data_IF_696546821930
#
_entry.id   IF_696546821930
#
_cell.length_a   1.000
_cell.length_b   1.000
_cell.length_c   1.000
_cell.angle_alpha   90.00
_cell.angle_beta   90.00
_cell.angle_gamma   90.00
#
_symmetry.space_group_name_H-M   'P 1'
#
loop_
_entity.id
_entity.type
_entity.pdbx_description
1 polymer ?
#
# COMPACT_ATOMS: atom_id res chain seq x y z
N UNK A 1 -7.25 8.75 6.38
CA UNK A 1 -7.28 7.44 5.52
C UNK A 1 -7.77 8.55 4.01
N UNK A 2 -6.96 7.69 3.29
CA UNK A 2 -7.69 8.97 1.87
C UNK A 2 -8.10 8.28 1.13
N UNK A 3 -9.81 8.40 1.06
CA UNK A 3 -10.15 8.25 -0.28
C UNK A 3 -10.53 8.51 -1.64
N UNK A 4 -11.48 7.85 -2.66
CA UNK A 4 -11.19 8.43 -3.71
C UNK A 4 -11.81 9.65 -4.01
N UNK A 5 -12.18 10.25 -4.82
CA UNK A 5 -12.86 11.65 -5.34
C UNK A 5 -14.62 11.43 -5.93
N UNK A 6 -15.39 11.70 -5.40
CA UNK A 6 -16.83 11.25 -5.17
C UNK A 6 -16.69 11.12 -6.61
N UNK A 7 -16.16 11.90 -6.95
CA UNK A 7 -16.56 11.87 -8.98
C UNK A 7 -15.96 11.16 -9.86
N UNK A 8 -15.26 10.38 -9.15
CA UNK A 8 -14.37 9.03 -10.06
C UNK A 8 -15.37 8.02 -9.37
N UNK A 9 -16.00 7.70 -8.34
CA UNK A 9 -17.12 6.95 -7.77
C UNK A 9 -16.75 5.75 -6.65
N UNK A 10 -17.92 5.17 -6.44
CA UNK A 10 -17.07 4.47 -5.30
C UNK A 10 -16.64 3.81 -5.24
N UNK A 11 -15.84 3.49 -6.48
CA UNK A 11 -14.60 2.28 -6.42
C UNK A 11 -13.39 2.89 -6.96
N UNK A 12 -12.22 3.24 -6.14
CA UNK A 12 -10.70 3.59 -6.71
C UNK A 12 -10.73 3.06 -7.86
N UNK A 13 -10.59 3.31 -9.30
CA UNK A 13 -10.20 2.47 -10.28
C UNK A 13 -8.87 2.53 -10.37
N UNK A 14 -7.99 1.29 -10.53
CA UNK A 14 -6.39 1.03 -10.73
C UNK A 14 -5.09 2.22 -11.68
N UNK A 15 -6.42 2.54 -12.67
CA UNK A 15 -5.67 3.77 -13.13
C UNK A 15 -5.63 5.13 -13.08
N UNK A 16 -6.67 5.23 -12.03
CA UNK A 16 -6.79 6.60 -11.14
C UNK A 16 -5.88 6.40 -9.99
N UNK A 17 -5.59 5.29 -9.35
CA UNK A 17 -4.91 5.21 -8.47
C UNK A 17 -3.07 5.57 -8.52
N UNK A 18 -2.95 4.64 -10.29
CA UNK A 18 -1.23 4.82 -10.76
C UNK A 18 -1.40 5.94 -11.15
N UNK A 19 -2.63 7.26 -11.22
CA UNK A 19 -1.85 8.63 -12.00
C UNK A 19 -1.27 9.78 -11.46
N UNK A 20 -0.92 10.49 -12.29
CA UNK A 20 -0.54 11.71 -11.38
C UNK A 20 -1.82 12.75 -10.85
N UNK A 21 -2.88 12.70 -11.16
CA UNK A 21 -4.21 12.99 -10.76
C UNK A 21 -4.17 12.63 -9.25
N UNK A 22 -4.21 11.29 -8.45
CA UNK A 22 -4.27 11.13 -7.39
C UNK A 22 -3.26 11.32 -6.75
N UNK A 23 -1.95 11.37 -6.69
CA UNK A 23 -0.96 12.43 -6.53
C UNK A 23 -1.05 13.85 -6.12
N UNK A 24 -1.65 14.60 -7.52
CA UNK A 24 -1.56 15.77 -6.78
C UNK A 24 -2.71 16.22 -5.87
N UNK A 25 -3.97 15.23 -6.18
CA UNK A 25 -5.18 15.00 -4.88
C UNK A 25 -4.66 14.75 -3.84
N UNK A 26 -3.69 13.93 -3.58
CA UNK A 26 -3.13 13.97 -2.04
C UNK A 26 -1.92 14.80 -1.73
N UNK A 27 -1.30 15.59 -2.76
CA UNK A 27 -0.56 16.81 -2.10
C UNK A 27 -1.64 18.06 -1.60
N UNK A 28 -2.75 18.38 -2.19
CA UNK A 28 -3.54 19.08 -1.72
C UNK A 28 -4.24 18.97 -0.52
N UNK A 29 -4.41 17.26 -0.40
CA UNK A 29 -5.36 16.90 1.24
C UNK A 29 -3.75 16.94 1.87
N UNK A 30 -2.64 16.85 1.94
CA UNK A 30 -1.78 17.03 2.63
C UNK A 30 -1.32 18.63 3.30
N UNK A 31 -1.46 19.30 2.09
CA UNK A 31 -1.45 20.64 1.83
C UNK A 31 -2.36 21.51 2.94
N UNK A 32 -3.39 21.27 3.06
CA UNK A 32 -4.83 21.01 3.73
C UNK A 32 -4.92 20.87 5.11
N UNK A 33 -4.03 19.57 5.29
CA UNK A 33 -4.16 18.86 6.53
C UNK A 33 -3.00 19.45 7.38
N UNK A 34 -1.92 20.62 6.70
CA UNK A 34 -1.29 21.12 7.61
C UNK A 34 -1.63 22.29 7.86
N UNK A 35 -2.49 22.82 7.56
CA UNK A 35 -3.51 23.89 8.46
C UNK A 35 -4.01 23.49 9.88
N UNK A 36 -4.09 21.92 10.20
CA UNK A 36 -5.08 21.69 11.22
C UNK A 36 -3.95 21.06 12.19
N UNK A 37 -2.77 20.76 11.78
CA UNK A 37 -1.57 19.81 11.81
C UNK A 37 -0.13 20.55 11.69
N UNK A 38 0.11 21.73 11.76
CA UNK A 38 1.07 22.24 11.34
C UNK A 38 2.23 21.78 12.00
N UNK A 39 2.75 21.37 13.27
CA UNK A 39 3.97 20.12 13.55
C UNK A 39 4.22 19.15 12.52
N UNK A 40 3.54 18.16 11.83
CA UNK A 40 3.70 17.40 10.81
C UNK A 40 4.79 17.74 9.75
N UNK A 41 5.87 17.47 9.98
CA UNK A 41 6.86 17.72 9.13
C UNK A 41 7.28 16.73 7.85
N UNK A 42 6.93 15.37 8.18
CA UNK A 42 7.13 14.57 7.49
C UNK A 42 6.31 13.54 7.10
N UNK A 43 5.59 13.07 5.77
CA UNK A 43 4.80 12.17 5.14
C UNK A 43 5.15 10.96 4.78
N UNK A 44 4.73 9.60 5.16
CA UNK A 44 4.98 8.33 4.93
C UNK A 44 3.54 8.23 3.92
N UNK A 45 3.52 7.72 2.54
CA UNK A 45 2.66 6.48 2.40
C UNK A 45 2.48 5.20 2.69
N UNK A 46 1.34 4.88 3.18
CA UNK A 46 1.28 3.64 3.55
C UNK A 46 -0.51 3.15 2.80
N UNK A 47 -0.20 2.19 1.87
CA UNK A 47 -1.28 1.12 0.78
C UNK A 47 -1.66 0.42 1.52
N UNK A 48 -2.73 -0.41 1.69
CA UNK A 48 -2.65 -1.33 1.36
C UNK A 48 -3.73 -2.34 0.43
N UNK A 49 -3.53 -3.51 -0.02
CA UNK A 49 -4.13 -4.25 -1.06
C UNK A 49 -4.50 -3.28 -2.04
N UNK A 50 -5.36 -2.82 -2.54
CA UNK A 50 -5.40 -1.71 -4.12
C UNK A 50 -5.01 -0.36 -3.77
N UNK A 51 -4.96 -0.62 -2.24
CA UNK A 51 -4.55 0.96 -2.25
C UNK A 51 -2.50 0.69 -2.72
N UNK A 52 -1.84 0.10 -2.42
CA UNK A 52 -0.50 -0.65 -2.83
C UNK A 52 -0.17 0.24 -4.25
N UNK A 53 -1.30 0.57 -5.32
CA UNK A 53 -0.80 1.14 -6.09
C UNK A 53 -0.67 2.21 -6.34
N UNK A 54 -1.40 3.37 -4.99
CA UNK A 54 -1.40 4.23 -5.06
C UNK A 54 0.13 4.72 -4.49
N UNK A 55 0.22 3.82 -3.43
CA UNK A 55 1.82 3.92 -2.52
C UNK A 55 2.61 3.70 -3.64
N UNK A 56 2.54 2.78 -4.45
CA UNK A 56 3.89 2.50 -5.35
C UNK A 56 3.89 3.38 -6.60
N UNK A 57 2.63 4.35 -7.38
CA UNK A 57 3.07 4.80 -8.01
C UNK A 57 3.33 6.21 -8.01
N UNK A 58 2.62 6.96 -6.36
CA UNK A 58 2.95 8.24 -6.35
C UNK A 58 4.04 8.77 -6.14
N UNK A 59 5.30 7.93 -5.59
CA UNK A 59 6.46 8.36 -5.27
C UNK A 59 7.37 8.30 -6.50
N UNK A 60 6.76 7.74 -7.51
CA UNK A 60 7.68 7.58 -9.01
C UNK A 60 7.32 9.46 -9.57
N UNK A 61 5.51 9.74 -9.53
CA UNK A 61 5.00 11.18 -9.73
C UNK A 61 5.42 12.58 -8.94
N UNK A 62 6.08 12.04 -7.73
CA UNK A 62 6.66 12.61 -6.85
C UNK A 62 7.18 12.67 -5.86
N UNK A 63 8.81 12.89 -6.51
CA UNK A 63 10.03 12.18 -5.73
C UNK A 63 10.50 12.60 -4.39
N UNK A 64 10.12 13.57 -3.95
CA UNK A 64 9.95 14.88 -2.79
C UNK A 64 9.15 14.79 -1.90
N UNK A 65 7.74 14.63 -2.07
CA UNK A 65 6.98 14.73 -1.47
C UNK A 65 6.50 13.61 -0.64
N UNK A 66 7.37 12.70 -0.26
CA UNK A 66 7.12 11.50 0.74
C UNK A 66 8.56 10.83 1.77
N UNK A 67 8.41 10.55 2.39
CA UNK A 67 9.79 10.05 3.35
C UNK A 67 9.90 8.83 2.70
N UNK A 68 8.74 7.95 3.00
CA UNK A 68 9.32 6.49 2.56
C UNK A 68 7.74 6.04 2.06
N UNK A 69 7.51 4.67 1.55
CA UNK A 69 5.86 4.37 1.57
C UNK A 69 6.24 2.53 1.75
N UNK A 70 5.32 2.71 2.39
CA UNK A 70 4.87 1.18 2.77
C UNK A 70 3.77 0.32 2.47
N UNK A 71 4.11 -0.99 2.19
CA UNK A 71 3.17 -1.73 1.00
C UNK A 71 2.16 -2.44 2.17
N UNK A 72 0.90 -2.58 2.36
CA UNK A 72 0.74 -3.88 3.64
C UNK A 72 -0.22 -4.86 2.30
N UNK A 73 -0.38 -5.95 2.41
CA UNK A 73 -1.14 -6.57 1.85
C UNK A 73 -0.84 -6.57 0.23
N UNK A 74 0.17 -5.83 -0.67
CA UNK A 74 0.91 -6.15 -1.48
C UNK A 74 -0.37 -6.39 -3.03
N UNK A 75 -0.81 -6.01 -3.71
CA UNK A 75 -0.95 -6.57 -5.24
C UNK A 75 0.13 -7.00 -5.64
N UNK A 76 0.25 -8.14 -5.90
CA UNK A 76 1.07 -8.89 -6.27
C UNK A 76 0.96 -9.97 -7.85
N UNK A 77 -0.43 -10.06 -7.64
CA UNK A 77 -0.93 -10.81 -8.92
C UNK A 77 -1.71 -9.94 -9.68
N UNK A 78 -1.50 -10.55 -11.07
CA UNK A 78 -2.49 -10.21 -12.12
C UNK A 78 -3.60 -10.30 -11.79
N UNK A 79 -4.21 -9.00 -11.93
CA UNK A 79 -5.83 -8.18 -11.78
C UNK A 79 -6.81 -8.02 -13.02
N UNK A 80 -7.81 -9.28 -13.81
CA UNK A 80 -8.37 -9.54 -14.84
C UNK A 80 -9.52 -9.11 -15.20
N UNK A 81 -10.10 -8.13 -13.57
CA UNK A 81 -11.26 -7.43 -13.72
C UNK A 81 -11.12 -6.32 -14.10
N UNK A 82 -12.61 -6.24 -15.63
CA UNK A 82 -12.60 -4.78 -16.08
C UNK A 82 -11.47 -4.65 -17.42
N UNK A 83 -10.44 -5.71 -17.51
CA UNK A 83 -9.43 -5.22 -18.60
C UNK A 83 -8.61 -4.49 -17.60
N UNK A 84 -8.29 -4.42 -16.33
CA UNK A 84 -7.38 -3.32 -15.74
C UNK A 84 -6.28 -4.19 -14.98
N UNK A 85 -5.18 -3.94 -16.06
CA UNK A 85 -4.30 -5.00 -15.34
C UNK A 85 -3.08 -3.95 -14.78
N UNK A 86 -2.85 -4.28 -13.45
CA UNK A 86 -1.73 -3.42 -12.97
C UNK A 86 -1.29 -4.63 -12.10
N UNK A 87 0.05 -5.31 -12.58
CA UNK A 87 0.69 -6.29 -12.20
C UNK A 87 1.58 -5.71 -11.31
N UNK A 88 1.96 -5.61 -9.97
CA UNK A 88 3.29 -5.02 -9.41
C UNK A 88 4.53 -5.53 -9.26
N UNK A 89 4.38 -7.12 -10.37
CA UNK A 89 5.18 -8.08 -10.65
C UNK A 89 6.55 -7.14 -11.14
N UNK A 90 5.98 -6.39 -12.26
CA UNK A 90 7.24 -6.03 -12.99
C UNK A 90 7.00 -4.54 -13.32
N UNK A 91 6.57 -4.00 -11.78
CA UNK A 91 6.31 -2.66 -11.39
C UNK A 91 8.21 -2.19 -10.38
N UNK A 92 8.75 -1.57 -11.59
CA UNK A 92 10.35 -1.46 -11.30
C UNK A 92 10.34 -0.42 -9.68
N UNK A 93 10.18 -0.43 -9.02
CA UNK A 93 10.37 -0.17 -7.44
C UNK A 93 11.91 0.68 -7.17
N UNK A 94 12.53 0.99 -8.16
CA UNK A 94 14.15 1.45 -8.17
C UNK A 94 13.87 2.57 -9.13
N UNK A 95 12.34 2.97 -9.95
CA UNK A 95 12.52 4.04 -9.99
C UNK A 95 11.91 5.49 -9.04
N UNK A 96 11.83 4.60 -7.72
CA UNK A 96 11.54 5.59 -6.77
C UNK A 96 12.84 5.92 -6.05
N UNK A 97 12.86 7.22 -5.11
CA UNK A 97 13.83 7.35 -4.65
C UNK A 97 13.59 7.43 -3.29
N UNK A 98 12.39 7.19 -2.63
CA UNK A 98 12.41 7.19 -1.48
C UNK A 98 12.63 5.59 -0.44
N UNK A 99 12.79 5.18 0.31
CA UNK A 99 12.61 3.87 1.01
C UNK A 99 11.27 3.40 0.80
N UNK A 100 11.10 2.07 0.26
CA UNK A 100 10.18 1.00 0.35
C UNK A 100 9.98 0.31 1.30
N UNK A 101 9.22 -0.50 1.69
CA UNK A 101 9.00 -1.55 2.76
C UNK A 101 7.35 -2.27 2.23
N UNK A 102 7.65 -3.66 2.52
CA UNK A 102 6.63 -4.22 2.27
C UNK A 102 6.48 -5.00 3.88
N UNK A 103 5.13 -5.27 4.41
CA UNK A 103 4.52 -5.82 5.36
C UNK A 103 3.81 -6.76 5.10
N UNK A 104 3.66 -7.71 5.30
CA UNK A 104 2.40 -8.99 4.49
C UNK A 104 2.49 -10.34 5.65
N UNK A 105 1.26 -10.76 5.62
CA UNK A 105 0.79 -11.56 6.65
C UNK A 105 1.00 -12.52 5.75
N UNK A 106 1.73 -13.73 6.10
CA UNK A 106 2.50 -15.35 5.67
C UNK A 106 1.00 -15.93 5.00
N UNK A 107 -0.25 -15.99 6.01
CA UNK A 107 -0.96 -16.95 5.81
C UNK A 107 -2.08 -15.56 4.80
N UNK A 108 -1.89 -15.22 4.14
CA UNK A 108 -2.93 -14.20 2.79
C UNK A 108 -3.12 -15.26 2.02
N UNK A 109 -4.88 -15.42 2.56
CA UNK A 109 -5.20 -16.31 1.35
C UNK A 109 -5.98 -15.10 0.00
N UNK A 110 -5.89 -14.21 0.24
CA UNK A 110 -6.27 -13.50 -0.78
C UNK A 110 -5.57 -13.68 -2.34
N UNK A 111 -6.23 -14.10 -3.24
CA UNK A 111 -5.52 -14.17 -4.86
C UNK A 111 -4.88 -13.38 -5.22
N UNK A 112 -4.99 -12.38 -4.91
CA UNK A 112 -4.67 -10.88 -5.56
C UNK A 112 -2.90 -10.67 -4.72
N UNK A 113 -2.89 -10.97 -3.60
CA UNK A 113 -1.57 -10.53 -3.05
C UNK A 113 -1.16 -11.80 -1.85
N UNK A 114 -0.82 -12.70 -2.57
CA UNK A 114 0.30 -13.54 -2.17
C UNK A 114 1.18 -13.74 -1.33
N UNK A 115 1.48 -14.02 -0.32
CA UNK A 115 2.25 -13.77 0.54
C UNK A 115 3.92 -14.00 -0.81
N UNK A 116 3.65 -15.36 -1.17
CA UNK A 116 5.37 -15.70 -2.42
C UNK A 116 5.12 -14.67 -3.18
N UNK A 117 4.16 -14.21 -3.95
CA UNK A 117 3.77 -12.91 -4.80
C UNK A 117 4.99 -12.07 -4.34
N UNK A 118 4.81 -11.50 -3.34
CA UNK A 118 4.81 -10.39 -2.45
C UNK A 118 6.93 -10.33 -2.19
N UNK A 119 7.21 -11.68 -1.75
CA UNK A 119 8.12 -11.96 -1.26
C UNK A 119 9.26 -12.04 -2.79
N UNK A 120 8.92 -12.76 -4.24
CA UNK A 120 9.34 -12.37 -5.41
C UNK A 120 9.54 -11.03 -5.69
N UNK A 121 8.57 -9.68 -5.12
CA UNK A 121 8.88 -8.75 -5.88
C UNK A 121 10.02 -7.86 -4.35
N UNK A 122 9.91 -8.62 -3.42
CA UNK A 122 10.88 -7.71 -2.16
C UNK A 122 12.41 -8.35 -2.38
N UNK A 123 12.49 -9.65 -2.93
CA UNK A 123 13.09 -10.22 -3.46
C UNK A 123 13.97 -9.63 -4.66
N UNK A 124 13.19 -9.71 -5.78
CA UNK A 124 13.98 -8.78 -6.78
C UNK A 124 14.45 -7.55 -6.95
N UNK A 125 14.00 -6.64 -6.21
CA UNK A 125 14.19 -5.21 -5.89
C UNK A 125 15.38 -4.56 -4.72
N UNK A 126 15.75 -6.09 -3.70
CA UNK A 126 16.60 -5.58 -2.78
C UNK A 126 15.29 -4.75 -1.95
N UNK A 127 14.27 -4.65 -1.53
CA UNK A 127 13.68 -4.32 -0.24
C UNK A 127 13.16 -5.27 0.85
N UNK A 128 13.23 -4.56 2.06
CA UNK A 128 12.41 -5.27 3.19
C UNK A 128 11.17 -6.01 3.56
N UNK A 129 10.88 -6.82 3.60
CA UNK A 129 9.84 -7.59 3.97
C UNK A 129 9.67 -8.04 4.98
N UNK A 130 8.67 -7.44 6.15
CA UNK A 130 8.29 -8.15 7.10
C UNK A 130 7.15 -8.66 7.18
N UNK A 131 7.24 -9.80 7.72
CA UNK A 131 6.60 -11.26 7.86
C UNK A 131 5.47 -10.99 8.67
N UNK A 132 4.23 -10.87 9.09
CA UNK A 132 3.45 -10.86 10.17
C UNK A 132 2.69 -12.26 10.09
N UNK A 133 2.68 -13.26 11.35
CA UNK A 133 2.01 -14.67 11.59
C UNK A 133 1.29 -14.56 12.47
N UNK A 134 0.65 -15.44 12.83
CA UNK A 134 -0.64 -15.71 13.73
C UNK A 134 -1.65 -14.86 13.17
N UNK A 135 -2.85 -14.43 14.43
CA UNK A 135 -4.18 -13.54 14.55
C UNK A 135 -5.08 -14.69 14.55
N UNK A 136 -6.38 -14.28 14.10
CA UNK A 136 -7.98 -15.01 14.16
C UNK A 136 -7.77 -15.61 13.31
N UNK A 137 -9.01 -16.43 13.20
CA UNK A 137 -9.73 -17.34 11.91
C UNK A 137 -10.49 -15.61 11.00
N UNK A 138 -10.21 -16.09 10.16
CA UNK A 138 -11.77 -14.60 9.08
C UNK A 138 -12.68 -15.21 9.04
N UNK A 139 -13.20 -14.49 9.00
CA UNK A 139 -14.89 -14.17 8.55
C UNK A 139 -14.92 -13.65 7.13
N UNK A 140 -16.01 -13.59 6.32
CA UNK A 140 -16.12 -13.10 5.29
C UNK A 140 -14.90 -13.57 3.97
N UNK A 141 -14.81 -12.92 3.24
CA UNK A 141 -14.18 -13.02 1.95
C UNK A 141 -12.46 -13.33 2.10
N UNK A 142 -12.13 -14.06 1.69
CA UNK A 142 -10.22 -14.34 1.72
C UNK A 142 -9.94 -12.91 1.67
N UNK A 143 -10.29 -12.12 0.61
CA UNK A 143 -9.26 -10.45 0.84
C UNK A 143 -10.45 -9.35 1.29
N UNK A 144 -10.78 -9.75 2.31
CA UNK A 144 -11.72 -9.12 2.71
C UNK A 144 -10.66 -8.12 4.34
N UNK A 145 -11.33 -7.10 4.88
CA UNK A 145 -10.70 -6.54 6.04
C UNK A 145 -10.79 -7.61 7.50
N UNK A 146 -11.38 -8.37 7.32
CA UNK A 146 -11.66 -9.30 8.89
C UNK A 146 -11.10 -10.87 8.44
N UNK A 147 -10.40 -10.98 7.75
CA UNK A 147 -9.26 -12.25 7.05
C UNK A 147 -7.58 -11.56 7.49
N UNK A 148 -6.89 -12.58 6.69
CA UNK A 148 -5.53 -12.36 7.67
C UNK A 148 -4.91 -11.49 6.17
N UNK A 149 -5.36 -10.83 5.58
CA UNK A 149 -5.59 -10.27 4.06
C UNK A 149 -5.48 -8.53 4.64
N UNK A 150 -6.39 -8.59 5.68
CA UNK A 150 -6.82 -7.13 6.74
C UNK A 150 -5.68 -7.18 8.01
N UNK A 151 -5.07 -8.33 8.29
CA UNK A 151 -4.50 -8.60 9.36
C UNK A 151 -5.19 -8.89 10.71
N UNK A 152 -6.28 -9.82 10.40
CA UNK A 152 -7.30 -10.19 11.40
C UNK A 152 -6.59 -10.39 12.80
N UNK A 153 -6.43 -10.17 13.88
CA UNK A 153 -5.78 -10.17 15.07
C UNK A 153 -4.66 -10.03 15.15
N UNK A 154 -4.10 -9.11 14.20
CA UNK A 154 -2.62 -8.96 14.15
C UNK A 154 -1.97 -7.65 13.90
N UNK A 155 -3.64 -6.74 13.97
CA UNK A 155 -3.34 -5.33 13.64
C UNK A 155 -2.30 -5.00 14.99
N UNK A 156 -2.25 -4.98 15.91
CA UNK A 156 -1.13 -4.86 16.60
C UNK A 156 0.18 -5.27 16.24
N UNK A 157 0.63 -5.74 15.79
CA UNK A 157 1.95 -6.65 15.29
C UNK A 157 2.14 -5.28 14.11
N UNK A 158 1.07 -5.06 13.20
CA UNK A 158 1.09 -4.40 11.51
C UNK A 158 1.64 -2.93 12.22
N UNK A 159 0.09 -2.56 13.19
CA UNK A 159 0.93 -0.84 13.75
C UNK A 159 1.96 -0.97 14.30
N UNK A 160 2.51 -1.78 15.36
CA UNK A 160 4.14 -1.81 15.68
C UNK A 160 5.37 -1.60 14.71
N UNK A 161 4.78 -2.51 13.48
CA UNK A 161 5.77 -2.73 12.34
C UNK A 161 6.01 -1.18 11.65
N UNK A 162 4.72 -0.79 11.36
CA UNK A 162 4.59 0.54 10.54
C UNK A 162 5.51 1.39 11.59
N UNK A 163 5.36 1.78 12.92
CA UNK A 163 5.84 2.94 13.78
C UNK A 163 7.18 2.80 14.21
N UNK A 164 7.63 1.64 13.67
CA UNK A 164 8.72 0.94 13.87
C UNK A 164 10.17 1.42 12.64
N UNK A 165 9.48 1.53 11.01
CA UNK A 165 9.86 1.70 10.06
C UNK A 165 9.65 3.65 9.89
N UNK A 166 8.57 4.13 10.59
CA UNK A 166 8.42 5.68 10.70
C UNK A 166 9.36 6.01 11.52
N UNK A 167 9.61 5.64 12.39
CA UNK A 167 10.53 6.54 13.50
C UNK A 167 12.54 6.18 13.11
N UNK A 168 12.71 5.38 12.52
CA UNK A 168 14.36 5.10 11.30
C UNK A 168 14.43 6.69 10.57
#
# INVERSE_FOLDING_TARGET
>A
VVDCPAEIGPICTTEYQASKERERDVQKLIVESKKYLPTVQKVWLVGTSMGTVSSSFMPIHNMTGYEGAIHTASISEPYERNNLYLDLLDFDYKKSRIPQFFIHHEDDACELTTYSGVKKIADKFDTPLVTVIGGSSFKGGECGAFSQHGFRGSEKKLMRNISMIIKT
#
